data_IF_746182429372
#
_entry.id   IF_746182429372
#
_cell.length_a   1.000
_cell.length_b   1.000
_cell.length_c   1.000
_cell.angle_alpha   90.00
_cell.angle_beta   90.00
_cell.angle_gamma   90.00
#
_symmetry.space_group_name_H-M   'P 1'
#
loop_
_entity.id
_entity.type
_entity.pdbx_description
1 polymer ?
#
# COMPACT_ATOMS: atom_id res chain seq x y z
N UNK A 1 -1.96 -20.85 -26.56
CA UNK A 1 -1.18 -19.98 -26.16
C UNK A 1 -2.11 -19.13 -25.41
N UNK A 2 -1.85 -18.96 -23.61
CA UNK A 2 -3.05 -18.09 -22.80
C UNK A 2 -2.05 -16.93 -23.26
N UNK A 3 -2.72 -15.24 -23.50
CA UNK A 3 -2.28 -14.22 -23.87
C UNK A 3 -2.66 -13.55 -22.66
N UNK A 4 -1.74 -12.85 -21.75
CA UNK A 4 -1.57 -11.95 -20.32
C UNK A 4 -1.47 -10.38 -21.08
N UNK A 5 -2.57 -9.76 -20.47
CA UNK A 5 -2.25 -8.26 -20.84
C UNK A 5 -1.97 -7.54 -19.32
N UNK A 6 -0.89 -7.02 -18.99
CA UNK A 6 -0.47 -6.35 -18.23
C UNK A 6 -0.60 -5.09 -18.46
N UNK A 7 -1.53 -3.62 -17.31
CA UNK A 7 -2.06 -2.40 -17.14
C UNK A 7 -1.21 -2.29 -15.60
N UNK A 8 -0.17 -0.90 -15.90
CA UNK A 8 0.19 -0.27 -15.08
C UNK A 8 0.06 0.82 -14.96
N UNK A 9 0.22 1.50 -13.55
CA UNK A 9 0.02 3.24 -13.18
C UNK A 9 0.76 3.53 -12.22
N UNK A 10 1.43 4.48 -12.31
CA UNK A 10 2.12 5.50 -11.31
C UNK A 10 1.23 6.63 -11.12
N UNK A 11 1.21 6.56 -9.88
CA UNK A 11 -0.21 7.59 -9.44
C UNK A 11 1.09 8.72 -9.05
N UNK A 12 0.40 9.84 -9.24
CA UNK A 12 1.04 11.24 -9.02
C UNK A 12 0.89 12.04 -8.01
N UNK A 13 2.06 11.22 -6.92
CA UNK A 13 1.95 11.29 -5.51
C UNK A 13 3.12 11.75 -5.12
N UNK A 14 3.85 12.67 -5.93
CA UNK A 14 4.87 13.31 -5.71
C UNK A 14 6.24 12.03 -5.05
N UNK A 15 6.68 12.91 -3.74
CA UNK A 15 7.99 12.08 -3.04
C UNK A 15 7.06 10.98 -2.19
N UNK A 16 7.63 9.61 -2.80
CA UNK A 16 7.14 8.45 -1.65
C UNK A 16 6.78 7.31 -3.37
N UNK A 17 5.74 6.24 -2.77
CA UNK A 17 5.31 5.48 -4.14
C UNK A 17 4.07 5.10 -3.88
N UNK A 18 3.12 5.15 -5.25
CA UNK A 18 1.54 4.87 -4.99
C UNK A 18 1.87 4.61 -6.54
N UNK A 19 1.63 2.80 -6.54
CA UNK A 19 1.78 2.11 -7.87
C UNK A 19 0.42 0.82 -8.28
N UNK A 20 -0.16 1.23 -9.07
CA UNK A 20 -1.35 -0.25 -9.34
C UNK A 20 -1.35 -0.63 -10.01
N UNK A 21 -1.94 -1.89 -10.52
CA UNK A 21 -1.69 -2.53 -11.93
C UNK A 21 -2.61 -3.77 -11.79
N UNK A 22 -3.11 -3.86 -12.70
CA UNK A 22 -3.87 -5.02 -13.72
C UNK A 22 -3.29 -6.06 -14.42
N UNK A 23 -3.22 -8.07 -14.02
CA UNK A 23 -2.81 -8.72 -14.96
C UNK A 23 -4.08 -9.39 -15.71
N UNK A 24 -4.56 -9.55 -17.02
CA UNK A 24 -5.31 -9.61 -17.38
C UNK A 24 -5.57 -11.20 -18.28
N UNK A 25 -6.22 -12.47 -18.10
CA UNK A 25 -5.97 -13.14 -19.16
C UNK A 25 -7.05 -13.36 -19.75
N UNK A 26 -6.51 -13.04 -21.31
CA UNK A 26 -6.67 -12.73 -22.85
C UNK A 26 -8.37 -13.73 -22.43
N UNK A 27 -8.36 -15.30 -22.46
CA UNK A 27 -9.28 -16.38 -22.99
C UNK A 27 -10.43 -16.28 -21.67
N UNK A 28 -9.84 -16.08 -20.49
CA UNK A 28 -10.96 -16.46 -18.93
C UNK A 28 -11.89 -14.72 -18.99
N UNK A 29 -11.00 -13.58 -19.28
CA UNK A 29 -11.01 -12.19 -18.67
C UNK A 29 -10.71 -12.07 -17.18
N UNK A 30 -9.76 -13.08 -16.50
CA UNK A 30 -9.63 -12.96 -15.09
C UNK A 30 -8.73 -11.92 -15.13
N UNK A 31 -8.90 -11.26 -13.96
CA UNK A 31 -8.27 -10.06 -13.86
C UNK A 31 -7.28 -10.39 -12.19
N UNK A 32 -6.15 -10.03 -12.29
CA UNK A 32 -5.24 -9.87 -11.02
C UNK A 32 -4.98 -8.67 -11.10
N UNK A 33 -5.73 -8.25 -9.87
CA UNK A 33 -5.20 -6.52 -8.98
C UNK A 33 -4.06 -5.73 -7.86
N UNK A 34 -3.38 -5.65 -8.34
CA UNK A 34 -2.58 -5.43 -7.20
C UNK A 34 -2.12 -3.76 -7.16
N UNK A 35 -1.32 -3.46 -5.58
CA UNK A 35 -0.94 -2.34 -5.39
C UNK A 35 0.50 -2.21 -5.08
N UNK A 36 1.15 -1.59 -5.20
CA UNK A 36 2.35 -1.44 -4.55
C UNK A 36 3.23 -0.43 -3.82
N UNK A 37 2.85 -0.13 -2.76
CA UNK A 37 3.21 0.90 -1.93
C UNK A 37 1.92 1.81 -1.88
N UNK A 38 1.51 3.07 -1.24
CA UNK A 38 0.30 3.92 -1.25
C UNK A 38 0.97 5.06 -0.61
N UNK A 39 1.92 5.37 -0.62
CA UNK A 39 2.37 6.73 0.10
C UNK A 39 2.32 7.88 -0.42
N UNK A 40 2.93 8.84 0.32
CA UNK A 40 3.69 10.72 0.40
C UNK A 40 4.08 11.17 0.94
N UNK A 41 4.72 12.17 1.10
CA UNK A 41 5.52 13.07 2.03
C UNK A 41 4.21 13.90 2.02
N UNK A 42 3.35 14.20 1.09
CA UNK A 42 2.51 15.43 0.91
C UNK A 42 1.16 14.68 1.23
N UNK A 43 0.55 14.76 2.06
CA UNK A 43 -0.76 14.26 2.69
C UNK A 43 -1.86 14.96 1.59
N UNK A 44 -1.56 16.10 1.73
CA UNK A 44 -2.46 16.70 0.63
C UNK A 44 -2.39 15.99 -0.78
N UNK A 45 -1.07 15.94 -1.40
CA UNK A 45 -1.60 15.25 -2.63
C UNK A 45 -1.96 13.53 -2.79
N UNK A 46 -1.53 12.91 -1.59
CA UNK A 46 -2.19 12.12 -1.44
C UNK A 46 -3.59 11.56 -1.54
N UNK A 47 -4.21 12.35 -0.23
CA UNK A 47 -5.70 12.50 -0.73
C UNK A 47 -6.28 13.14 -1.72
N UNK A 48 -5.99 13.93 -2.41
CA UNK A 48 -6.25 14.36 -3.57
C UNK A 48 -6.34 13.12 -4.75
N UNK A 49 -5.10 12.36 -4.14
CA UNK A 49 -4.74 10.94 -5.49
C UNK A 49 -6.09 9.75 -5.41
N UNK A 50 -6.28 9.48 -3.75
CA UNK A 50 -6.93 8.31 -3.11
C UNK A 50 -8.24 9.14 -3.71
N UNK A 51 -9.14 10.18 -3.73
CA UNK A 51 -9.94 10.89 -3.43
C UNK A 51 -10.15 10.84 -5.08
N UNK A 52 -9.85 11.07 -6.35
CA UNK A 52 -9.32 10.40 -8.04
C UNK A 52 -9.76 9.27 -7.85
N UNK A 53 -9.21 8.42 -7.35
CA UNK A 53 -9.34 6.75 -7.51
C UNK A 53 -10.51 6.33 -7.11
N UNK A 54 -10.83 7.18 -6.09
CA UNK A 54 -12.62 6.70 -5.54
C UNK A 54 -13.46 7.13 -6.27
N UNK A 55 -13.33 8.00 -6.72
CA UNK A 55 -14.51 8.35 -7.81
C UNK A 55 -14.49 7.97 -9.18
N UNK A 56 -12.98 7.69 -9.76
CA UNK A 56 -13.34 6.83 -10.76
C UNK A 56 -13.62 5.16 -10.56
N UNK A 57 -13.99 4.61 -9.50
CA UNK A 57 -14.36 3.55 -9.21
C UNK A 57 -13.14 2.75 -9.56
N UNK A 58 -12.80 3.02 -7.66
CA UNK A 58 -11.92 1.83 -7.26
C UNK A 58 -12.21 0.32 -7.01
N UNK A 59 -11.28 -0.50 -7.03
CA UNK A 59 -12.15 -1.79 -6.95
C UNK A 59 -12.44 -1.80 -5.32
N UNK A 60 -13.71 -3.00 -5.63
CA UNK A 60 -14.29 -3.18 -4.33
C UNK A 60 -12.81 -4.69 -3.53
N UNK A 61 -12.50 -4.79 -4.41
CA UNK A 61 -11.35 -5.75 -3.84
C UNK A 61 -10.46 -5.83 -4.64
N UNK A 62 -8.84 -5.79 -3.77
CA UNK A 62 -7.77 -6.08 -4.68
C UNK A 62 -7.10 -7.55 -4.31
N UNK A 63 -6.04 -8.17 -5.20
CA UNK A 63 -5.76 -9.64 -4.42
C UNK A 63 -4.41 -9.19 -3.98
N UNK A 64 -3.80 -8.17 -4.20
CA UNK A 64 -2.49 -8.25 -3.56
C UNK A 64 -2.41 -6.62 -3.24
N UNK A 65 -2.23 -6.16 -1.56
CA UNK A 65 -1.30 -4.90 -1.75
C UNK A 65 0.46 -4.96 -1.15
N UNK A 66 0.94 -4.79 -2.16
CA UNK A 66 2.62 -5.25 -1.81
C UNK A 66 3.22 -4.06 -0.62
N UNK A 67 3.61 -3.16 0.55
CA UNK A 67 4.98 -2.82 1.00
C UNK A 67 6.27 -2.58 1.18
N UNK A 68 6.71 -1.71 -0.01
CA UNK A 68 8.18 -2.18 0.55
C UNK A 68 8.87 -1.62 1.14
N UNK A 69 8.68 -0.99 2.16
CA UNK A 69 8.93 -1.03 3.69
C UNK A 69 8.60 0.18 4.13
N UNK A 70 8.53 0.25 5.84
CA UNK A 70 7.86 1.16 6.15
C UNK A 70 8.34 2.24 6.63
N UNK A 71 8.91 3.11 5.56
CA UNK A 71 8.72 4.51 5.51
C UNK A 71 7.33 5.28 5.31
N UNK A 72 7.68 6.24 6.01
CA UNK A 72 5.88 7.09 6.33
C UNK A 72 5.04 7.11 5.01
N UNK A 73 6.16 7.78 4.50
CA UNK A 73 5.52 8.32 2.66
C UNK A 73 5.65 7.50 1.79
N UNK A 74 5.36 5.65 2.33
CA UNK A 74 5.25 4.44 1.28
C UNK A 74 4.19 3.96 2.16
N UNK A 75 3.79 4.07 3.36
CA UNK A 75 2.51 3.59 3.93
C UNK A 75 1.60 4.18 4.35
N UNK A 76 1.77 5.01 4.69
CA UNK A 76 0.42 6.23 4.72
C UNK A 76 -0.88 6.46 4.36
N UNK A 77 -1.08 5.99 3.32
CA UNK A 77 -2.20 5.85 2.46
C UNK A 77 -2.77 4.44 2.58
N UNK A 78 -2.18 3.03 3.10
CA UNK A 78 -2.86 2.07 3.45
C UNK A 78 -3.99 1.91 4.56
N UNK A 79 -4.50 2.74 5.33
CA UNK A 79 -5.61 2.79 6.18
C UNK A 79 -6.48 3.27 5.10
N UNK A 80 -6.42 3.92 4.47
CA UNK A 80 -7.16 4.76 3.51
C UNK A 80 -7.99 3.80 2.33
N UNK A 81 -7.09 2.61 2.07
CA UNK A 81 -6.98 1.65 1.30
C UNK A 81 -7.64 0.76 1.47
N UNK A 82 -7.48 0.19 3.08
CA UNK A 82 -8.15 -0.76 3.62
C UNK A 82 -9.59 -0.81 4.00
N UNK A 83 -10.00 1.21 4.77
CA UNK A 83 -11.10 1.23 5.19
C UNK A 83 -12.23 0.90 3.78
N UNK A 84 -12.41 1.47 2.44
CA UNK A 84 -12.26 1.87 1.59
C UNK A 84 -12.23 0.10 0.20
N UNK A 85 -11.70 -0.96 0.57
CA UNK A 85 -11.33 -1.30 -0.55
C UNK A 85 -10.96 -3.14 0.31
N UNK A 86 -11.29 -4.07 -0.12
CA UNK A 86 -10.93 -5.58 0.41
C UNK A 86 -9.83 -5.99 -0.23
N UNK A 87 -8.38 -6.08 0.83
CA UNK A 87 -7.14 -6.54 0.43
C UNK A 87 -7.21 -8.02 0.56
N UNK A 88 -7.07 -8.73 -0.42
CA UNK A 88 -6.73 -10.16 -0.24
C UNK A 88 -5.71 -10.48 0.68
N UNK A 89 -4.70 -10.30 0.33
CA UNK A 89 -3.52 -10.56 0.74
C UNK A 89 -2.59 -9.26 0.82
N UNK A 90 -1.88 -9.22 1.82
CA UNK A 90 -1.26 -7.73 2.18
C UNK A 90 0.14 -8.39 2.55
N UNK A 91 1.24 -8.06 1.47
CA UNK A 91 2.70 -8.34 1.38
C UNK A 91 3.23 -7.08 2.48
N UNK A 92 4.06 -7.73 3.38
CA UNK A 92 4.87 -7.22 4.38
C UNK A 92 6.43 -7.25 3.90
N UNK A 93 7.04 -6.13 4.60
CA UNK A 93 8.73 -6.25 3.76
C UNK A 93 8.66 -7.19 5.26
N UNK A 94 9.71 -7.81 4.74
CA UNK A 94 10.94 -8.57 5.81
C UNK A 94 11.65 -7.89 6.77
N UNK A 95 11.78 -7.58 7.84
CA UNK A 95 12.34 -6.82 8.77
C UNK A 95 12.49 -7.40 10.13
N UNK A 96 14.07 -7.96 10.85
CA UNK A 96 14.31 -8.39 11.39
C UNK A 96 13.78 -7.25 13.26
N UNK A 97 13.46 -8.02 13.63
CA UNK A 97 13.12 -7.42 15.30
C UNK A 97 14.09 -6.30 15.98
N UNK A 98 15.70 -6.59 15.37
CA UNK A 98 16.71 -5.75 16.13
C UNK A 98 16.76 -4.31 14.85
N UNK A 99 16.71 -4.59 13.57
CA UNK A 99 16.33 -3.75 12.92
C UNK A 99 14.95 -2.95 13.27
N UNK A 100 14.20 -3.14 13.10
CA UNK A 100 12.88 -2.70 13.49
C UNK A 100 12.78 -2.05 14.77
N UNK A 101 13.30 -2.13 15.62
CA UNK A 101 13.27 -1.33 17.13
C UNK A 101 14.24 -0.24 16.46
N UNK A 102 15.47 -0.69 16.24
CA UNK A 102 16.41 0.36 16.38
C UNK A 102 15.82 1.78 15.13
N UNK A 103 15.25 1.50 13.73
CA UNK A 103 14.39 1.97 12.97
C UNK A 103 13.76 2.90 13.52
N UNK A 104 12.56 2.22 14.50
CA UNK A 104 11.14 2.99 15.73
C UNK A 104 12.60 4.13 16.54
N UNK A 105 13.45 3.62 17.04
CA UNK A 105 13.68 4.25 18.45
C UNK A 105 14.92 5.31 17.69
N UNK A 106 15.58 5.06 16.51
CA UNK A 106 16.17 6.94 15.83
C UNK A 106 14.99 7.43 14.58
N UNK A 107 13.99 6.89 14.92
CA UNK A 107 12.71 7.61 14.21
C UNK A 107 12.86 7.81 12.61
N UNK A 108 14.09 6.94 12.14
CA UNK A 108 14.43 7.25 10.89
C UNK A 108 14.98 9.06 10.41
N UNK A 109 15.33 9.00 9.50
CA UNK A 109 16.29 10.24 8.89
C UNK A 109 14.39 11.57 8.48
N UNK A 110 13.47 10.60 8.70
CA UNK A 110 12.23 10.99 8.12
C UNK A 110 11.33 11.04 9.02
N UNK A 111 11.22 10.47 10.32
CA UNK A 111 10.24 10.79 11.21
C UNK A 111 9.15 9.02 10.98
N UNK A 112 9.01 8.48 12.38
CA UNK A 112 8.26 7.46 12.21
C UNK A 112 6.98 7.55 12.72
N UNK A 113 5.82 6.98 12.19
CA UNK A 113 4.31 7.54 12.72
C UNK A 113 3.96 6.79 13.98
N UNK A 114 3.53 6.90 14.95
CA UNK A 114 2.87 5.97 16.12
C UNK A 114 2.14 4.58 15.48
N UNK A 115 1.75 4.76 14.02
CA UNK A 115 0.32 4.24 13.16
C UNK A 115 2.04 2.97 12.76
N UNK A 116 3.20 3.92 11.86
CA UNK A 116 3.57 2.91 11.15
C UNK A 116 4.48 2.29 12.06
N UNK A 117 4.97 2.45 12.94
CA UNK A 117 5.86 1.97 14.28
C UNK A 117 4.94 1.06 14.79
N UNK A 118 3.48 1.10 15.37
CA UNK A 118 3.07 -0.02 15.49
C UNK A 118 3.01 -1.38 14.13
N UNK A 119 2.28 -0.97 12.98
CA UNK A 119 2.52 -1.87 12.06
C UNK A 119 3.93 -2.37 11.82
N UNK A 120 5.07 -2.15 12.08
CA UNK A 120 6.76 -2.42 12.03
C UNK A 120 5.91 -3.75 12.85
N UNK A 121 5.81 -3.29 14.12
CA UNK A 121 6.46 -4.56 15.56
C UNK A 121 5.30 -5.12 15.59
N UNK A 122 3.72 -4.98 15.32
CA UNK A 122 2.97 -6.27 15.17
C UNK A 122 2.04 -5.56 14.21
N UNK A 123 2.26 -6.46 13.06
CA UNK A 123 1.51 -5.87 12.25
C UNK A 123 -0.48 -6.65 12.37
N UNK A 124 0.27 -7.67 13.02
CA UNK A 124 -1.83 -8.56 13.38
C UNK A 124 -2.30 -7.58 14.51
N UNK A 125 -1.51 -7.19 15.58
CA UNK A 125 -2.25 -6.13 16.22
C UNK A 125 -2.77 -4.73 15.60
N UNK A 126 -1.78 -4.60 15.14
CA UNK A 126 -1.99 -3.33 13.99
C UNK A 126 -3.55 -3.40 13.35
N UNK A 127 -3.39 -4.63 12.40
CA UNK A 127 -4.49 -4.74 11.33
C UNK A 127 -5.54 -4.74 12.67
N UNK A 128 -5.82 -5.98 13.91
CA UNK A 128 -6.82 -6.13 14.89
C UNK A 128 -7.32 -4.60 15.21
N UNK A 129 -6.83 -3.87 15.20
CA UNK A 129 -7.36 -2.48 15.99
C UNK A 129 -7.71 -1.84 15.37
N UNK A 130 -7.97 -1.44 13.84
CA UNK A 130 -8.43 -1.23 12.46
C UNK A 130 -9.24 -1.72 11.81
N UNK A 131 -10.08 -2.80 12.80
CA UNK A 131 -11.34 -3.56 12.41
C UNK A 131 -12.49 -3.14 13.09
#
# INVERSE_FOLDING_TARGET
>A
MTSLIVTQKFHSVGNGTFKSGRVVRQDTREAFLWVYDCGSTSMTTLNRVLGAITRCGWPESIDMLVLSHFDNDHVNGVEEILRYCRVKTLVLPFSEWAQTVREISVMGKKGTSPSTALMQLNPVKWLASRN
#
